data_IF_407911761125
#
_entry.id   IF_407911761125
#
_cell.length_a   1.000
_cell.length_b   1.000
_cell.length_c   1.000
_cell.angle_alpha   90.00
_cell.angle_beta   90.00
_cell.angle_gamma   90.00
#
_symmetry.space_group_name_H-M   'P 1'
#
loop_
_entity.id
_entity.type
_entity.pdbx_description
1 polymer ?
#
# COMPACT_ATOMS: atom_id res chain seq x y z
N UNK A 1 13.38 2.78 -35.89
CA UNK A 1 13.82 1.87 -35.11
C UNK A 1 13.39 1.12 -34.30
N UNK A 2 12.80 -0.14 -34.82
CA UNK A 2 11.78 -0.97 -33.75
C UNK A 2 12.62 -1.79 -32.97
N UNK A 3 13.16 -0.61 -31.64
CA UNK A 3 13.49 -1.69 -30.37
C UNK A 3 12.78 -1.97 -29.65
N UNK A 4 11.96 -2.75 -30.00
CA UNK A 4 10.99 -3.33 -29.10
C UNK A 4 10.90 -4.89 -28.76
N UNK A 5 12.11 -4.71 -27.56
CA UNK A 5 12.25 -6.29 -27.71
C UNK A 5 11.07 -6.87 -26.48
N UNK A 6 10.63 -8.00 -27.50
CA UNK A 6 9.26 -8.49 -26.81
C UNK A 6 8.99 -8.74 -25.37
N UNK A 7 8.32 -8.04 -24.78
CA UNK A 7 7.81 -8.18 -23.54
C UNK A 7 7.21 -8.93 -22.53
N UNK A 8 6.82 -10.36 -23.97
CA UNK A 8 6.46 -11.60 -23.12
C UNK A 8 7.43 -11.91 -22.50
N UNK A 9 8.41 -12.00 -22.90
CA UNK A 9 9.92 -12.72 -22.37
C UNK A 9 10.31 -12.23 -20.91
N UNK A 10 10.14 -11.49 -20.10
CA UNK A 10 10.37 -11.00 -19.43
C UNK A 10 8.98 -9.98 -17.68
N UNK A 11 9.27 -10.46 -16.49
CA UNK A 11 8.36 -9.05 -15.86
C UNK A 11 8.91 -7.77 -15.83
N UNK A 12 7.95 -7.13 -16.21
CA UNK A 12 8.55 -5.76 -15.68
C UNK A 12 7.56 -5.10 -14.39
N UNK A 13 8.45 -4.32 -13.87
CA UNK A 13 7.49 -3.04 -12.81
C UNK A 13 6.29 -3.09 -12.94
N UNK A 14 5.68 -2.99 -14.26
CA UNK A 14 4.17 -2.06 -14.03
C UNK A 14 3.27 -4.03 -14.18
N UNK A 15 3.97 -4.72 -14.51
CA UNK A 15 3.48 -6.10 -14.24
C UNK A 15 3.50 -6.40 -12.54
N UNK A 16 4.33 -6.22 -12.15
CA UNK A 16 4.68 -6.30 -10.95
C UNK A 16 3.30 -6.11 -9.81
N UNK A 17 2.92 -4.81 -10.52
CA UNK A 17 1.85 -4.01 -9.84
C UNK A 17 0.35 -5.40 -10.06
N UNK A 18 0.47 -6.01 -11.49
CA UNK A 18 -0.71 -6.67 -11.69
C UNK A 18 -0.43 -8.24 -10.94
N UNK A 19 0.75 -8.61 -10.76
CA UNK A 19 1.08 -9.93 -9.72
C UNK A 19 0.34 -9.84 -8.29
N UNK A 20 1.14 -8.67 -8.09
CA UNK A 20 0.93 -8.30 -6.06
C UNK A 20 -0.70 -7.42 -6.28
N UNK A 21 -1.28 -7.61 -7.22
CA UNK A 21 -2.51 -7.16 -7.37
C UNK A 21 -3.92 -7.93 -6.70
N UNK A 22 -5.11 -7.32 -7.31
CA UNK A 22 -6.16 -8.52 -5.94
C UNK A 22 -7.27 -8.63 -7.30
N UNK A 23 -7.26 -8.02 -8.51
CA UNK A 23 -7.86 -8.20 -9.39
C UNK A 23 -6.95 -9.74 -10.39
N UNK A 24 -7.84 -10.57 -10.06
CA UNK A 24 -7.90 -12.17 -10.31
C UNK A 24 -7.54 -11.88 -12.46
N UNK A 25 -8.67 -11.32 -12.84
CA UNK A 25 -8.97 -10.81 -13.90
C UNK A 25 -7.75 -10.08 -15.00
N UNK A 26 -7.13 -8.81 -14.53
CA UNK A 26 -5.94 -8.77 -14.85
C UNK A 26 -5.06 -9.31 -14.85
N UNK A 27 -4.60 -10.60 -13.75
CA UNK A 27 -3.69 -10.90 -13.62
C UNK A 27 -3.89 -12.69 -14.69
N UNK A 28 -4.85 -13.12 -14.83
CA UNK A 28 -4.99 -13.94 -16.17
C UNK A 28 -4.76 -13.53 -17.17
N UNK A 29 -4.79 -12.14 -17.76
CA UNK A 29 -4.97 -11.92 -18.71
C UNK A 29 -3.51 -11.74 -19.02
N UNK A 30 -2.56 -10.76 -17.93
CA UNK A 30 -1.22 -10.69 -18.21
C UNK A 30 -0.77 -12.02 -18.51
N UNK A 31 -0.86 -12.88 -17.74
CA UNK A 31 -0.81 -14.39 -18.59
C UNK A 31 -1.15 -14.91 -19.14
N UNK A 32 -1.71 -14.46 -19.79
CA UNK A 32 -2.19 -14.87 -21.60
C UNK A 32 -1.25 -13.92 -22.25
N UNK A 33 -1.31 -13.11 -22.19
CA UNK A 33 -0.21 -11.75 -23.01
C UNK A 33 1.68 -12.50 -22.69
N UNK A 34 1.80 -12.69 -21.52
CA UNK A 34 3.00 -13.36 -21.38
C UNK A 34 3.61 -15.00 -22.12
N UNK A 35 1.86 -15.07 -22.56
CA UNK A 35 2.49 -16.57 -23.14
C UNK A 35 2.08 -16.24 -24.67
N UNK A 36 1.71 -15.31 -25.06
CA UNK A 36 1.08 -14.91 -26.20
C UNK A 36 -0.31 -15.66 -26.80
N UNK A 37 -0.92 -15.89 -25.94
CA UNK A 37 -2.46 -16.29 -26.34
C UNK A 37 -3.29 -15.28 -26.41
N UNK A 38 -2.96 -13.60 -26.21
CA UNK A 38 -3.65 -12.58 -26.30
C UNK A 38 -2.89 -11.60 -26.27
N UNK A 39 -3.30 -10.97 -27.26
CA UNK A 39 -2.42 -9.39 -27.69
C UNK A 39 -2.69 -8.80 -26.61
N UNK A 40 -1.73 -7.24 -26.01
CA UNK A 40 -1.81 -6.27 -25.25
C UNK A 40 -3.12 -5.49 -25.56
N UNK A 41 -4.23 -5.37 -24.70
CA UNK A 41 -4.50 -3.82 -24.73
C UNK A 41 -4.13 -3.15 -25.53
N UNK A 42 -4.72 -2.49 -26.36
CA UNK A 42 -4.21 -0.91 -26.95
C UNK A 42 -5.00 0.30 -26.42
N UNK A 43 -4.44 0.68 -25.46
CA UNK A 43 -4.34 1.80 -24.95
C UNK A 43 -4.46 2.79 -25.67
N UNK A 44 -3.88 3.12 -27.26
CA UNK A 44 -3.70 4.42 -27.58
C UNK A 44 -5.24 5.70 -27.91
N UNK A 45 -6.00 5.13 -27.60
CA UNK A 45 -7.60 5.95 -27.72
C UNK A 45 -7.61 6.24 -25.56
N UNK A 46 -6.51 5.71 -24.55
CA UNK A 46 -7.11 5.92 -23.61
C UNK A 46 -5.90 7.28 -23.19
N UNK A 47 -7.12 8.18 -23.12
CA UNK A 47 -6.89 9.60 -22.72
C UNK A 47 -5.91 9.58 -21.48
N UNK A 48 -5.94 8.56 -20.18
CA UNK A 48 -5.29 8.82 -18.89
C UNK A 48 -3.76 8.27 -19.20
N UNK A 49 -3.95 7.33 -20.38
CA UNK A 49 -2.28 6.53 -20.68
C UNK A 49 -1.64 7.45 -21.41
N UNK A 50 -2.22 8.28 -22.09
CA UNK A 50 -1.56 9.52 -23.24
C UNK A 50 -1.72 10.71 -22.41
N UNK A 51 -1.75 10.87 -21.09
CA UNK A 51 -1.60 11.76 -20.30
C UNK A 51 -0.42 11.59 -19.84
N UNK A 52 -0.39 9.98 -18.89
CA UNK A 52 0.92 9.70 -18.46
C UNK A 52 1.70 9.72 -19.32
N UNK A 53 1.89 9.48 -20.34
CA UNK A 53 3.02 9.03 -21.42
C UNK A 53 3.23 10.90 -21.90
N UNK A 54 3.03 11.62 -22.58
CA UNK A 54 3.15 12.99 -22.68
C UNK A 54 3.85 14.17 -21.34
N UNK A 55 2.81 13.44 -20.25
CA UNK A 55 3.39 14.52 -18.97
C UNK A 55 4.80 13.74 -18.21
N UNK A 56 5.66 12.38 -19.04
CA UNK A 56 6.55 11.87 -18.82
C UNK A 56 7.40 12.75 -18.91
N UNK A 57 7.67 13.56 -19.39
CA UNK A 57 9.23 14.26 -20.16
C UNK A 57 9.17 15.81 -19.14
N UNK A 58 7.65 15.57 -19.13
CA UNK A 58 7.41 17.54 -17.85
C UNK A 58 7.81 17.37 -16.45
N UNK A 59 7.41 15.86 -16.04
CA UNK A 59 7.87 15.44 -15.07
C UNK A 59 9.13 15.29 -14.49
N UNK A 60 9.62 14.36 -15.53
CA UNK A 60 11.26 14.75 -15.33
C UNK A 60 12.08 16.11 -15.44
N UNK A 61 11.42 16.89 -16.02
CA UNK A 61 12.21 18.31 -16.17
C UNK A 61 11.52 19.35 -15.19
N UNK A 62 10.35 18.78 -14.34
CA UNK A 62 10.14 20.07 -13.71
C UNK A 62 11.00 19.43 -12.00
N UNK A 63 10.87 17.64 -11.97
CA UNK A 63 12.01 17.52 -11.16
C UNK A 63 13.19 18.05 -11.04
N UNK A 64 14.23 18.03 -12.20
CA UNK A 64 15.37 18.51 -12.54
C UNK A 64 15.24 19.68 -12.08
N UNK A 65 14.36 20.70 -12.22
CA UNK A 65 14.56 22.09 -11.98
C UNK A 65 14.03 22.54 -10.24
N UNK A 66 13.18 21.29 -9.50
CA UNK A 66 12.95 22.30 -8.11
C UNK A 66 14.35 21.34 -7.42
N UNK A 67 15.00 20.19 -7.55
CA UNK A 67 15.96 19.86 -7.14
C UNK A 67 17.34 20.20 -7.25
N UNK A 68 17.64 20.19 -8.38
CA UNK A 68 18.81 20.36 -9.05
C UNK A 68 19.35 19.13 -9.27
N UNK A 69 19.00 17.73 -9.16
CA UNK A 69 19.84 16.73 -9.62
C UNK A 69 19.56 16.67 -10.96
N UNK A 70 20.44 15.59 -11.66
CA UNK A 70 20.12 15.64 -12.64
C UNK A 70 19.71 14.02 -13.22
N UNK A 71 18.25 13.49 -14.29
CA UNK A 71 18.22 12.14 -14.10
C UNK A 71 19.07 11.77 -15.56
N UNK A 72 19.40 10.45 -15.64
CA UNK A 72 20.20 9.91 -16.33
C UNK A 72 19.18 8.45 -16.63
N UNK A 73 20.40 7.76 -17.65
CA UNK A 73 19.48 6.47 -18.17
C UNK A 73 17.82 6.14 -18.08
N UNK A 74 17.68 7.22 -19.13
CA UNK A 74 16.25 7.88 -19.30
C UNK A 74 15.49 6.62 -19.91
N UNK A 75 14.05 6.19 -20.22
CA UNK A 75 13.44 4.85 -20.73
C UNK A 75 14.54 4.00 -20.79
N UNK A 76 15.78 3.61 -20.26
CA UNK A 76 16.67 2.42 -20.22
C UNK A 76 16.18 1.33 -19.92
N UNK A 77 15.76 -0.04 -21.21
CA UNK A 77 16.06 -1.47 -20.18
C UNK A 77 16.94 -2.31 -19.80
N UNK A 78 16.46 -2.63 -18.49
CA UNK A 78 17.90 -3.30 -17.55
C UNK A 78 17.10 -4.72 -17.81
N UNK A 79 17.88 -5.48 -17.46
CA UNK A 79 17.70 -6.70 -16.87
C UNK A 79 18.12 -6.90 -15.70
N UNK A 80 17.52 -8.02 -14.85
CA UNK A 80 18.38 -8.21 -13.57
C UNK A 80 19.50 -9.52 -14.02
N UNK A 81 20.68 -9.14 -13.50
CA UNK A 81 21.72 -10.00 -13.43
C UNK A 81 21.91 -11.54 -13.25
N UNK A 82 20.84 -11.88 -12.23
CA UNK A 82 20.48 -13.02 -11.71
C UNK A 82 19.32 -13.53 -12.73
N UNK A 83 18.10 -12.86 -12.38
CA UNK A 83 16.86 -13.54 -12.34
C UNK A 83 16.57 -12.88 -14.29
N UNK A 84 16.93 -13.76 -15.16
CA UNK A 84 16.68 -13.46 -16.34
C UNK A 84 15.45 -13.00 -16.78
N UNK A 85 14.36 -13.55 -16.23
CA UNK A 85 12.85 -13.35 -16.31
C UNK A 85 12.79 -12.05 -15.73
N UNK A 86 13.09 -10.96 -14.99
CA UNK A 86 12.93 -9.88 -14.39
C UNK A 86 13.59 -8.85 -15.30
N UNK A 87 13.07 -7.73 -15.76
CA UNK A 87 13.59 -6.02 -16.46
C UNK A 87 12.91 -5.51 -16.00
N UNK A 88 13.17 -4.41 -15.83
CA UNK A 88 12.78 -2.83 -15.89
C UNK A 88 12.80 -2.00 -16.94
N UNK A 89 11.87 -0.97 -17.30
CA UNK A 89 12.45 0.15 -18.09
C UNK A 89 11.52 1.39 -17.38
N UNK A 90 13.33 1.93 -16.96
CA UNK A 90 13.28 2.92 -15.90
C UNK A 90 12.62 4.54 -16.82
N UNK A 91 11.85 4.81 -15.98
CA UNK A 91 11.22 6.66 -16.46
C UNK A 91 13.01 7.42 -16.40
N UNK A 92 14.01 6.90 -15.31
CA UNK A 92 15.28 7.72 -15.28
C UNK A 92 16.07 6.65 -14.09
N UNK A 93 17.17 7.59 -14.06
CA UNK A 93 18.30 7.05 -12.60
C UNK A 93 18.39 8.90 -12.05
N UNK A 94 18.65 9.00 -11.22
CA UNK A 94 19.34 10.27 -10.66
C UNK A 94 20.70 10.31 -10.34
N UNK A 95 21.50 10.61 -11.56
CA UNK A 95 22.73 11.13 -11.63
C UNK A 95 23.80 10.87 -10.04
N UNK A 96 23.16 11.80 -9.24
CA UNK A 96 24.32 11.54 -7.71
C UNK A 96 23.83 10.49 -7.13
N UNK A 97 22.74 10.09 -6.82
CA UNK A 97 22.27 9.78 -5.77
C UNK A 97 22.00 7.75 -6.38
N UNK A 98 21.94 7.69 -7.82
CA UNK A 98 21.59 6.26 -8.09
C UNK A 98 19.88 5.65 -8.13
N UNK A 99 19.39 6.72 -7.47
CA UNK A 99 18.20 6.62 -7.02
C UNK A 99 17.19 6.27 -8.37
N UNK A 100 16.27 5.09 -8.54
CA UNK A 100 15.24 4.75 -9.75
C UNK A 100 14.42 6.64 -9.72
N UNK A 101 14.64 6.93 -10.68
CA UNK A 101 13.45 7.77 -10.73
C UNK A 101 11.99 7.27 -12.17
N UNK A 102 10.61 8.03 -11.13
CA UNK A 102 9.49 7.14 -11.73
C UNK A 102 8.57 8.21 -11.32
N UNK A 103 8.18 8.50 -13.12
CA UNK A 103 7.10 9.38 -12.97
C UNK A 103 5.48 8.90 -13.37
N UNK A 104 4.96 10.02 -12.32
CA UNK A 104 3.22 9.77 -12.42
C UNK A 104 2.35 10.73 -13.00
N UNK A 105 1.24 10.36 -13.96
CA UNK A 105 0.71 11.13 -14.07
C UNK A 105 -0.77 10.52 -12.79
N UNK A 106 -1.47 12.06 -12.20
CA UNK A 106 -2.55 11.06 -11.00
C UNK A 106 -3.95 12.13 -11.47
N UNK A 107 -5.11 11.49 -11.76
CA UNK A 107 -6.28 12.33 -11.87
C UNK A 107 -6.26 13.06 -10.29
N UNK A 108 -6.97 14.26 -9.65
CA UNK A 108 -6.76 15.33 -8.74
C UNK A 108 -8.00 14.77 -7.77
N UNK A 109 -8.45 14.02 -8.25
CA UNK A 109 -10.00 13.46 -7.18
C UNK A 109 -9.31 12.05 -6.33
N UNK A 110 -9.60 12.46 -5.15
CA UNK A 110 -9.05 11.70 -4.16
C UNK A 110 -7.72 11.22 -4.20
N UNK A 111 -6.62 12.25 -4.75
CA UNK A 111 -5.71 12.02 -4.30
C UNK A 111 -4.78 12.21 -2.81
N UNK A 112 -4.61 10.85 -2.84
CA UNK A 112 -3.63 10.95 -1.22
C UNK A 112 -2.08 10.40 -1.75
N UNK A 113 -1.51 11.18 -1.30
CA UNK A 113 0.45 10.43 -1.57
C UNK A 113 0.09 8.96 -0.76
N UNK A 114 -0.37 8.72 0.16
CA UNK A 114 0.38 7.10 0.93
C UNK A 114 -1.04 6.50 -0.33
N UNK A 115 -2.08 6.31 -0.86
CA UNK A 115 -2.40 5.53 -1.89
C UNK A 115 -1.79 5.50 -3.01
N UNK A 116 -1.04 7.03 -3.85
CA UNK A 116 -0.48 6.59 -4.76
C UNK A 116 1.01 6.42 -4.07
N UNK A 117 1.67 5.85 -3.04
CA UNK A 117 2.38 5.13 -3.12
C UNK A 117 2.27 3.80 -3.08
N UNK A 118 0.64 2.87 -2.06
CA UNK A 118 0.38 1.78 -1.96
C UNK A 118 -0.09 1.46 -3.51
N UNK A 119 -0.39 1.92 -4.26
CA UNK A 119 -0.48 1.82 -5.31
C UNK A 119 0.80 1.32 -6.36
N UNK A 120 1.83 2.45 -6.26
CA UNK A 120 2.90 2.00 -7.09
C UNK A 120 4.52 1.10 -6.36
N UNK A 121 3.88 0.70 -4.87
CA UNK A 121 5.13 -0.15 -3.75
C UNK A 121 5.38 -1.34 -5.14
N UNK A 122 4.90 -1.95 -5.70
CA UNK A 122 5.07 -3.06 -6.39
C UNK A 122 5.85 -2.78 -7.02
N UNK A 123 5.86 -2.05 -8.47
CA UNK A 123 6.88 -1.54 -9.44
C UNK A 123 8.03 -0.94 -8.85
N UNK A 124 7.87 0.28 -7.84
CA UNK A 124 9.13 0.90 -7.13
C UNK A 124 9.97 -0.19 -6.17
N UNK A 125 9.83 -1.07 -5.77
CA UNK A 125 10.32 -2.29 -5.35
C UNK A 125 11.01 -2.99 -6.38
N UNK A 126 10.12 -3.43 -7.48
CA UNK A 126 10.48 -4.25 -8.51
C UNK A 126 11.83 -3.52 -9.30
N UNK A 127 11.43 -1.94 -9.92
CA UNK A 127 12.75 -1.59 -10.10
C UNK A 127 13.66 -1.58 -9.33
N UNK A 128 14.04 -1.17 -7.80
CA UNK A 128 14.51 -1.20 -7.07
C UNK A 128 15.80 -2.17 -7.07
N UNK A 129 14.88 -3.36 -7.17
CA UNK A 129 15.50 -4.70 -7.17
C UNK A 129 16.34 -5.28 -8.81
N UNK A 130 15.61 -4.80 -9.37
CA UNK A 130 16.72 -5.12 -11.12
C UNK A 130 17.96 -4.41 -10.98
N UNK A 131 17.84 -3.28 -10.28
CA UNK A 131 19.21 -2.62 -11.20
C UNK A 131 19.81 -2.67 -9.06
N UNK A 132 19.70 -2.79 -8.34
CA UNK A 132 20.22 -2.79 -7.08
C UNK A 132 20.12 -1.52 -6.52
N UNK A 133 19.08 -0.76 -6.80
CA UNK A 133 19.20 0.60 -6.10
C UNK A 133 18.51 1.00 -4.81
N UNK A 134 18.78 1.64 -3.99
CA UNK A 134 18.54 1.41 -2.35
C UNK A 134 17.45 2.42 -2.59
N UNK A 135 16.91 3.09 -3.17
CA UNK A 135 16.17 4.29 -3.11
C UNK A 135 15.29 4.49 -4.60
N UNK A 136 13.94 4.92 -4.39
CA UNK A 136 13.37 5.39 -5.55
C UNK A 136 12.46 6.74 -5.28
N UNK A 137 12.19 7.57 -6.28
CA UNK A 137 11.80 8.95 -6.33
C UNK A 137 10.55 8.34 -7.10
N UNK A 138 9.25 8.29 -6.23
CA UNK A 138 8.70 8.79 -6.96
C UNK A 138 7.82 10.33 -7.49
N UNK A 139 7.78 10.55 -8.30
CA UNK A 139 7.20 12.43 -9.18
C UNK A 139 6.26 12.23 -9.07
N UNK A 140 5.57 12.69 -9.14
CA UNK A 140 3.70 13.00 -9.25
C UNK A 140 3.42 14.38 -10.03
N UNK A 141 3.33 14.35 -11.04
CA UNK A 141 2.08 15.71 -11.43
C UNK A 141 0.65 15.25 -11.66
N UNK A 142 -0.20 16.14 -10.55
CA UNK A 142 -1.52 16.01 -10.83
C UNK A 142 -2.01 16.33 -11.94
N UNK A 143 -3.54 15.73 -12.59
CA UNK A 143 -4.22 16.98 -12.93
C UNK A 143 -4.49 18.35 -12.62
N UNK A 144 -4.45 18.02 -11.32
CA UNK A 144 -4.94 19.83 -10.67
C UNK A 144 -3.90 20.68 -10.89
N UNK A 145 -2.70 20.44 -11.66
CA UNK A 145 -1.40 21.35 -11.63
C UNK A 145 -0.50 21.37 -10.49
N UNK A 146 -0.21 20.30 -9.14
CA UNK A 146 0.17 20.03 -8.23
C UNK A 146 0.87 19.08 -8.04
N UNK A 147 2.48 19.24 -7.85
CA UNK A 147 3.86 18.44 -8.52
C UNK A 147 3.88 17.78 -6.63
N UNK A 148 4.28 16.47 -7.01
CA UNK A 148 4.84 15.81 -5.22
C UNK A 148 5.60 15.34 -5.75
N UNK A 149 7.02 15.30 -4.91
CA UNK A 149 7.49 14.24 -4.95
C UNK A 149 7.76 13.05 -3.59
N UNK A 150 8.12 12.18 -3.69
CA UNK A 150 8.05 10.96 -2.67
C UNK A 150 9.51 9.85 -2.61
N UNK A 151 10.10 10.13 -1.91
CA UNK A 151 11.31 9.02 -1.39
C UNK A 151 10.96 7.74 -0.76
N UNK A 152 11.04 6.46 -1.48
CA UNK A 152 10.90 5.55 -1.02
C UNK A 152 12.01 4.48 -0.92
N UNK A 153 12.53 3.95 0.14
CA UNK A 153 13.51 2.76 -0.02
C UNK A 153 13.17 1.93 -0.18
N UNK A 154 14.62 1.17 -0.72
CA UNK A 154 13.82 -0.71 -0.80
C UNK A 154 13.89 -1.36 0.88
N UNK A 155 13.12 -2.15 0.56
CA UNK A 155 12.39 -2.81 1.77
C UNK A 155 12.74 -4.47 1.37
N UNK A 156 13.55 -4.88 1.76
CA UNK A 156 13.85 -6.16 2.29
C UNK A 156 12.90 -7.70 2.33
N UNK A 157 11.50 -7.17 2.97
CA UNK A 157 10.89 -7.92 3.61
C UNK A 157 9.48 -7.86 1.95
N UNK A 158 9.21 -6.69 1.43
CA UNK A 158 8.16 -6.53 0.03
C UNK A 158 9.25 -7.18 -1.04
N UNK A 159 10.66 -6.60 -1.29
CA UNK A 159 11.10 -7.66 -2.58
C UNK A 159 11.06 -8.91 -2.49
N UNK A 160 11.14 -9.32 -0.92
CA UNK A 160 10.91 -11.09 -0.48
C UNK A 160 9.90 -11.44 -1.30
N UNK A 161 8.83 -11.06 -0.96
CA UNK A 161 7.61 -11.41 -0.56
C UNK A 161 7.18 -11.19 -2.58
N UNK A 162 7.29 -10.26 -3.53
CA UNK A 162 7.47 -9.73 -4.68
C UNK A 162 7.95 -10.95 -5.28
N UNK A 163 9.48 -11.04 -5.09
CA UNK A 163 10.23 -11.77 -5.42
C UNK A 163 9.41 -13.70 -5.70
N UNK A 164 9.03 -13.65 -4.58
CA UNK A 164 8.32 -15.28 -4.26
C UNK A 164 6.87 -14.97 -5.55
N UNK A 165 6.12 -13.72 -5.37
CA UNK A 165 5.07 -13.73 -6.20
C UNK A 165 5.41 -13.87 -7.43
N UNK A 166 6.35 -13.35 -7.98
CA UNK A 166 6.78 -12.87 -9.43
C UNK A 166 7.10 -14.19 -9.72
N UNK A 167 8.05 -14.64 -9.37
CA UNK A 167 8.76 -16.46 -9.33
C UNK A 167 7.51 -17.25 -9.63
N UNK A 168 6.34 -17.30 -8.87
CA UNK A 168 5.02 -18.52 -8.82
C UNK A 168 4.73 -18.06 -10.36
N UNK A 169 4.46 -16.60 -10.45
CA UNK A 169 3.78 -16.28 -11.74
C UNK A 169 4.58 -16.67 -13.13
N UNK A 170 5.87 -16.51 -12.75
CA UNK A 170 6.81 -16.77 -14.12
C UNK A 170 6.44 -18.13 -14.50
N UNK A 171 6.12 -19.42 -13.51
CA UNK A 171 6.32 -20.71 -13.85
C UNK A 171 5.12 -20.91 -14.09
N UNK A 172 4.19 -20.22 -14.18
CA UNK A 172 2.46 -20.56 -14.14
C UNK A 172 2.31 -20.16 -15.95
N UNK A 173 3.84 -18.87 -15.96
CA UNK A 173 3.46 -18.39 -17.83
C UNK A 173 4.58 -19.94 -18.16
N UNK A 174 5.32 -20.36 -17.91
CA UNK A 174 6.24 -20.82 -18.30
C UNK A 174 5.23 -23.25 -18.62
N UNK A 175 4.64 -23.17 -17.43
CA UNK A 175 4.10 -23.96 -17.41
C UNK A 175 2.72 -24.53 -17.94
N UNK A 176 1.92 -23.32 -17.74
CA UNK A 176 0.60 -23.20 -18.90
C UNK A 176 -0.53 -23.36 -17.67
N UNK A 177 0.15 -23.63 -16.58
CA UNK A 177 -0.94 -23.80 -15.03
C UNK A 177 -1.55 -22.19 -15.32
N UNK A 178 -2.55 -22.24 -14.97
CA UNK A 178 -3.18 -20.81 -14.52
C UNK A 178 -3.17 -20.35 -13.56
N UNK A 179 -2.44 -18.95 -13.21
CA UNK A 179 -2.08 -18.19 -11.50
C UNK A 179 -3.40 -17.76 -10.95
N UNK A 180 -3.02 -17.84 -9.88
CA UNK A 180 -4.24 -17.53 -8.41
C UNK A 180 -3.25 -16.11 -7.97
N UNK A 181 -4.42 -15.94 -7.38
CA UNK A 181 -3.99 -14.54 -6.72
C UNK A 181 -2.67 -14.94 -5.21
N UNK A 182 -1.55 -14.29 -5.29
CA UNK A 182 -0.86 -14.53 -4.62
C UNK A 182 -1.36 -14.05 -2.78
N UNK A 183 -2.42 -12.96 -2.38
CA UNK A 183 -3.51 -12.92 -1.28
C UNK A 183 -2.37 -12.47 -0.14
N UNK A 184 -1.46 -12.44 -0.11
CA UNK A 184 -1.17 -11.75 0.92
C UNK A 184 -0.50 -10.15 1.48
N UNK A 185 -1.05 -10.02 2.47
CA UNK A 185 -1.02 -8.80 2.88
C UNK A 185 0.60 -7.99 2.69
N UNK A 186 0.88 -7.34 2.36
CA UNK A 186 2.43 -6.63 1.65
C UNK A 186 2.61 -5.87 3.14
N UNK A 187 3.64 -5.92 3.96
CA UNK A 187 4.32 -4.58 4.98
C UNK A 187 3.79 -3.34 4.41
N UNK A 188 2.99 -2.77 5.28
CA UNK A 188 2.72 -1.11 4.72
C UNK A 188 4.23 -0.48 5.41
N UNK A 189 4.26 0.33 4.31
CA UNK A 189 5.30 1.23 4.48
C UNK A 189 4.94 1.92 5.60
N UNK A 190 5.14 2.34 6.58
CA UNK A 190 5.26 3.28 7.86
C UNK A 190 5.88 4.33 7.11
N UNK A 191 5.48 5.49 6.58
CA UNK A 191 5.78 6.94 6.33
C UNK A 191 6.31 7.41 7.49
N UNK A 192 7.40 8.11 7.88
CA UNK A 192 8.02 8.66 8.98
C UNK A 192 6.99 9.56 9.26
N UNK A 193 6.34 10.08 10.04
CA UNK A 193 5.92 10.80 10.51
C UNK A 193 6.12 12.31 10.88
N UNK A 194 7.04 13.02 9.05
CA UNK A 194 7.60 14.28 9.39
C UNK A 194 6.65 15.38 9.34
N UNK A 195 5.74 15.10 8.32
CA UNK A 195 4.79 16.43 8.16
C UNK A 195 3.72 16.83 9.41
N UNK A 196 3.30 18.09 9.95
CA UNK A 196 2.92 18.63 10.48
C UNK A 196 1.20 19.09 9.51
N UNK A 197 0.53 19.05 9.92
CA UNK A 197 -0.99 19.51 9.22
C UNK A 197 -1.71 19.98 9.96
N UNK A 198 -2.00 21.37 9.42
CA UNK A 198 -3.17 22.16 10.37
C UNK A 198 -4.46 21.43 9.65
N UNK A 199 -5.30 20.54 10.30
CA UNK A 199 -6.55 20.18 10.03
C UNK A 199 -8.06 21.09 10.24
N UNK A 200 -8.14 22.75 10.45
CA UNK A 200 -8.65 23.21 11.12
C UNK A 200 -10.21 23.45 9.38
N UNK A 201 -9.08 23.33 8.28
CA UNK A 201 -10.14 23.86 7.20
C UNK A 201 -11.08 22.52 6.70
N UNK A 202 -10.83 21.11 8.08
CA UNK A 202 -11.58 19.98 7.70
C UNK A 202 -13.08 19.81 8.28
N UNK A 203 -14.10 19.90 7.72
CA UNK A 203 -14.96 19.97 8.86
C UNK A 203 -15.63 18.47 8.94
N UNK A 204 -15.29 17.11 8.54
CA UNK A 204 -14.90 15.72 9.33
C UNK A 204 -14.34 15.98 10.13
N UNK A 205 -13.58 16.26 10.17
CA UNK A 205 -12.38 16.48 11.36
C UNK A 205 -12.67 17.29 12.54
N UNK A 206 -13.62 18.56 12.46
CA UNK A 206 -13.77 19.03 13.10
C UNK A 206 -15.58 18.66 14.15
N UNK A 207 -15.78 17.90 13.17
CA UNK A 207 -16.73 16.92 13.99
C UNK A 207 -16.39 15.85 15.03
N UNK A 208 -15.52 15.19 13.85
CA UNK A 208 -15.22 14.14 15.01
C UNK A 208 -14.18 14.55 16.18
N UNK A 209 -13.56 15.38 16.08
CA UNK A 209 -12.73 16.36 17.19
C UNK A 209 -14.07 17.09 18.30
N UNK A 210 -14.76 17.58 17.75
CA UNK A 210 -15.59 17.91 19.04
C UNK A 210 -16.19 16.30 19.77
N UNK A 211 -16.84 15.61 18.76
CA UNK A 211 -17.24 14.16 19.35
C UNK A 211 -16.21 13.50 20.50
N UNK A 212 -14.94 13.73 19.76
CA UNK A 212 -13.54 13.21 20.98
C UNK A 212 -13.79 13.17 22.23
N UNK A 213 -13.71 15.42 22.04
CA UNK A 213 -13.25 16.32 23.08
C UNK A 213 -14.45 15.86 24.09
N UNK A 214 -16.04 16.29 23.83
CA UNK A 214 -16.62 15.92 24.82
C UNK A 214 -17.03 14.51 25.43
N UNK A 215 -16.40 13.52 24.60
CA UNK A 215 -16.22 11.80 25.30
C UNK A 215 -15.09 11.73 26.14
N UNK A 216 -14.10 12.50 26.26
CA UNK A 216 -13.03 12.68 26.72
C UNK A 216 -13.10 11.87 28.11
N UNK A 217 -13.53 12.88 29.04
CA UNK A 217 -13.83 12.91 30.36
C UNK A 217 -14.51 11.25 30.85
N UNK A 218 -15.95 11.23 30.19
CA UNK A 218 -16.38 9.90 30.22
C UNK A 218 -15.92 8.47 29.70
N UNK A 219 -14.79 8.65 29.32
CA UNK A 219 -13.84 7.43 28.13
C UNK A 219 -12.87 7.44 29.53
N UNK A 220 -12.26 8.23 30.12
CA UNK A 220 -11.34 8.30 31.27
C UNK A 220 -11.49 7.79 32.84
N UNK A 221 -13.48 8.48 32.82
CA UNK A 221 -13.72 7.98 34.02
C UNK A 221 -14.51 5.81 33.89
N UNK A 222 -14.52 5.93 32.44
CA UNK A 222 -15.03 4.48 32.71
C UNK A 222 -13.53 3.81 32.50
N UNK A 223 -12.41 4.14 31.87
CA UNK A 223 -11.34 3.22 31.76
C UNK A 223 -10.81 2.29 33.42
N UNK A 224 -10.58 3.82 34.02
CA UNK A 224 -10.37 4.29 35.24
C UNK A 224 -11.14 2.96 36.44
N UNK A 225 -12.45 3.44 36.29
CA UNK A 225 -13.40 2.43 36.78
C UNK A 225 -13.21 0.88 36.40
N UNK A 226 -12.69 0.18 34.90
CA UNK A 226 -12.75 -0.60 34.45
C UNK A 226 -11.07 -1.53 34.75
N UNK A 227 -10.16 -0.44 35.31
CA UNK A 227 -9.17 -0.87 35.58
C UNK A 227 -9.50 -1.20 37.03
N UNK A 228 -10.12 -0.55 37.94
CA UNK A 228 -10.23 -0.97 39.40
C UNK A 228 -11.32 -2.32 39.59
N UNK A 229 -12.19 -2.36 38.83
CA UNK A 229 -12.94 -3.62 38.71
C UNK A 229 -12.13 -4.69 38.24
N UNK A 230 -11.04 -4.73 37.61
CA UNK A 230 -10.35 -5.88 37.43
C UNK A 230 -9.59 -6.12 38.43
N UNK A 231 -9.28 -5.36 39.48
CA UNK A 231 -8.68 -5.83 40.79
C UNK A 231 -9.58 -6.49 41.98
N UNK A 232 -10.44 -6.21 41.40
CA UNK A 232 -11.62 -6.86 42.45
C UNK A 232 -11.93 -8.25 42.10
N UNK A 233 -11.81 -8.66 40.96
CA UNK A 233 -12.43 -9.88 40.35
C UNK A 233 -11.42 -10.74 41.23
N UNK A 234 -11.73 -11.68 42.21
CA UNK A 234 -10.78 -13.04 42.35
C UNK A 234 -9.91 -13.50 41.55
N UNK A 235 -8.91 -14.18 41.82
CA UNK A 235 -7.88 -14.74 41.02
C UNK A 235 -8.66 -16.04 40.52
N UNK A 236 -9.57 -16.67 40.97
CA UNK A 236 -10.00 -17.79 41.05
C UNK A 236 -11.52 -18.00 40.32
N UNK A 237 -11.73 -16.56 40.04
CA UNK A 237 -13.12 -16.10 39.59
C UNK A 237 -12.93 -16.49 37.69
N UNK A 238 -14.39 -16.97 37.42
CA UNK A 238 -14.26 -17.35 36.15
C UNK A 238 -14.84 -15.85 35.89
N UNK A 239 -16.16 -15.63 36.50
CA UNK A 239 -17.06 -15.08 36.30
C UNK A 239 -17.62 -14.33 37.51
N UNK A 240 -17.45 -12.94 37.55
CA UNK A 240 -18.19 -11.98 38.35
C UNK A 240 -19.52 -11.22 38.09
N UNK A 241 -20.64 -10.98 38.83
CA UNK A 241 -21.95 -9.89 38.26
C UNK A 241 -22.01 -9.13 39.66
N UNK A 242 -22.53 -8.08 39.29
CA UNK A 242 -23.13 -7.28 40.65
C UNK A 242 -23.03 -5.69 39.56
N UNK A 243 -24.32 -5.12 40.47
CA UNK A 243 -24.47 -3.83 40.08
C UNK A 243 -24.88 -3.36 38.93
N UNK A 244 -25.44 -4.29 37.48
CA UNK A 244 -25.44 -3.75 36.60
C UNK A 244 -24.31 -4.48 35.89
N UNK A 245 -23.14 -4.92 36.07
CA UNK A 245 -22.04 -5.12 35.46
C UNK A 245 -21.49 -6.88 35.58
N UNK A 246 -21.23 -7.33 34.61
CA UNK A 246 -20.61 -8.67 34.72
C UNK A 246 -19.29 -8.62 33.95
N UNK A 247 -18.23 -8.82 34.73
CA UNK A 247 -16.85 -9.45 34.33
C UNK A 247 -17.04 -10.95 33.99
N UNK A 248 -16.04 -11.19 32.98
CA UNK A 248 -15.67 -12.73 32.16
C UNK A 248 -13.96 -12.76 32.07
N UNK A 249 -13.44 -13.96 32.97
CA UNK A 249 -12.01 -14.06 32.45
C UNK A 249 -11.97 -14.89 31.60
N UNK A 250 -11.22 -14.63 30.60
CA UNK A 250 -10.59 -15.72 29.39
C UNK A 250 -9.93 -17.22 29.97
N UNK A 251 -9.68 -18.05 29.73
CA UNK A 251 -8.75 -19.00 29.46
C UNK A 251 -7.00 -18.32 29.55
N UNK A 252 -6.92 -17.42 28.78
CA UNK A 252 -6.04 -16.07 28.93
C UNK A 252 -5.57 -15.37 29.99
N UNK A 253 -6.71 -15.29 30.37
CA UNK A 253 -6.28 -14.68 31.87
C UNK A 253 -6.86 -12.94 32.01
N UNK A 254 -7.36 -12.41 30.38
CA UNK A 254 -8.00 -11.24 30.04
C UNK A 254 -9.42 -11.42 30.91
N UNK A 255 -10.13 -10.01 31.01
CA UNK A 255 -10.86 -9.88 31.55
C UNK A 255 -12.08 -8.90 31.02
N UNK A 256 -13.26 -9.07 30.81
CA UNK A 256 -14.18 -8.49 29.72
C UNK A 256 -15.07 -8.02 30.66
N UNK A 257 -15.97 -7.07 30.13
CA UNK A 257 -16.76 -6.07 31.05
C UNK A 257 -18.17 -6.22 29.93
N UNK A 258 -19.57 -6.65 30.60
CA UNK A 258 -20.73 -6.25 29.75
C UNK A 258 -21.49 -5.85 30.84
N UNK A 259 -22.17 -4.68 29.92
CA UNK A 259 -23.80 -4.55 31.01
C UNK A 259 -24.63 -5.47 31.14
N UNK A 260 -25.18 -5.39 31.77
CA UNK A 260 -26.51 -5.89 32.13
C UNK A 260 -27.28 -5.64 32.60
N UNK A 261 -28.36 -5.63 32.15
CA UNK A 261 -29.53 -5.38 32.55
C UNK A 261 -30.48 -6.10 34.29
N UNK A 262 -30.59 -5.13 35.33
CA UNK A 262 -31.05 -5.42 36.53
C UNK A 262 -32.24 -5.70 36.52
N UNK A 263 -32.41 -7.02 35.97
CA UNK A 263 -33.85 -8.06 35.88
C UNK A 263 -34.57 -7.53 37.72
N UNK A 264 -35.57 -7.16 37.82
CA UNK A 264 -36.15 -7.41 39.03
C UNK A 264 -35.87 -8.22 40.20
N UNK A 265 -35.80 -8.11 41.54
CA UNK A 265 -36.06 -8.73 42.26
C UNK A 265 -37.36 -9.58 42.51
N UNK A 266 -37.72 -10.25 41.81
CA UNK A 266 -39.26 -11.11 42.49
C UNK A 266 -38.53 -11.93 43.70
N UNK A 267 -39.02 -11.97 44.76
CA UNK A 267 -39.13 -12.26 45.87
C UNK A 267 -39.84 -13.76 45.87
N UNK A 268 -39.04 -15.01 45.73
CA UNK A 268 -39.60 -15.85 46.49
C UNK A 268 -39.58 -16.31 47.93
N UNK A 269 -40.39 -15.98 48.88
CA UNK A 269 -40.44 -16.57 49.44
C UNK A 269 -41.31 -17.80 49.97
N UNK A 270 -40.57 -19.08 50.08
CA UNK A 270 -40.84 -20.37 50.25
C UNK A 270 -42.36 -20.85 49.51
#
# INVERSE_FOLDING_TARGET
>A
MLNGQDRRTFIGGSDARIIMGDDEGNLIRLWQEKRGETEPVDLSQNLIVQLGKVTEDLNRTWYERCTKHRIKDIQRRVRHPVHKWMAATLDGMIEDTGAVFEAKFMLPWSFAEEAAVEKHMAQLQHNMWVVSARTSVLSIITGGGKWVEITICADPLYQHLLLTAERKFWRCVQTGEQPTLFGVETPRSKLEAVRIVDMSSSNHWAELAACYLRTRVAHGDHEAAKSELKKLLPEDAKEATGHGVRAKRSKSGAISFEAVEMGGVHASVK
#
